data_IF_421200677914
#
_entry.id   IF_421200677914
#
_cell.length_a   1.000
_cell.length_b   1.000
_cell.length_c   1.000
_cell.angle_alpha   90.00
_cell.angle_beta   90.00
_cell.angle_gamma   90.00
#
_symmetry.space_group_name_H-M   'P 1'
#
loop_
_entity.id
_entity.type
_entity.pdbx_description
1 polymer ?
#
# COMPACT_ATOMS: atom_id res chain seq x y z
N UNK A 1 7.35 -19.30 4.74
CA UNK A 1 8.27 -17.79 5.64
C UNK A 1 7.54 -18.31 6.75
N UNK A 2 8.31 -17.67 7.76
CA UNK A 2 8.45 -17.79 9.51
C UNK A 2 8.00 -15.69 9.64
N UNK A 3 6.79 -15.47 9.78
CA UNK A 3 6.34 -14.13 9.44
C UNK A 3 6.55 -13.47 11.10
N UNK A 4 6.50 -14.72 11.94
CA UNK A 4 6.02 -13.97 13.54
C UNK A 4 7.13 -13.69 13.87
N UNK A 5 8.66 -13.72 13.43
CA UNK A 5 9.87 -12.95 14.30
C UNK A 5 10.06 -11.29 13.45
N UNK A 6 9.40 -10.87 12.62
CA UNK A 6 9.26 -9.24 11.91
C UNK A 6 8.05 -9.09 12.82
N UNK A 7 8.34 -7.50 13.28
CA UNK A 7 7.63 -6.96 14.07
C UNK A 7 6.80 -5.93 12.69
N UNK A 8 5.32 -5.98 13.54
CA UNK A 8 4.44 -5.42 12.81
C UNK A 8 3.00 -4.51 13.42
N UNK A 9 2.52 -4.00 12.71
CA UNK A 9 1.63 -3.03 13.71
C UNK A 9 -0.09 -3.79 12.85
N UNK A 10 -1.00 -3.47 13.74
CA UNK A 10 -2.02 -4.13 12.98
C UNK A 10 -3.37 -2.90 13.03
N UNK A 11 -3.30 -2.74 11.90
CA UNK A 11 -4.14 -1.81 10.87
C UNK A 11 -5.62 -2.41 10.43
N UNK A 12 -5.30 -3.47 9.94
CA UNK A 12 -6.63 -4.68 9.97
C UNK A 12 -6.65 -5.71 11.05
N UNK A 13 -7.57 -5.48 11.96
CA UNK A 13 -7.45 -6.69 12.94
C UNK A 13 -8.23 -8.21 12.49
N UNK A 14 -8.68 -8.01 11.38
CA UNK A 14 -9.06 -9.01 10.43
C UNK A 14 -9.05 -9.68 9.08
N UNK A 15 -9.02 -10.51 8.60
CA UNK A 15 -8.81 -11.29 7.10
C UNK A 15 -9.66 -10.40 6.02
N UNK A 16 -9.14 -9.69 5.27
CA UNK A 16 -10.33 -9.19 4.70
C UNK A 16 -10.93 -9.97 3.47
N UNK A 17 -12.28 -9.76 2.80
CA UNK A 17 -13.53 -10.82 2.28
C UNK A 17 -12.87 -11.58 1.17
N UNK A 18 -12.49 -12.52 1.02
CA UNK A 18 -12.69 -13.34 -0.63
C UNK A 18 -14.25 -14.05 -0.87
N UNK A 19 -14.44 -13.07 -2.18
CA UNK A 19 -15.88 -13.06 -2.74
C UNK A 19 -15.76 -13.33 -3.53
N UNK A 20 -16.61 -14.61 -4.47
CA UNK A 20 -17.11 -14.51 -5.16
C UNK A 20 -18.18 -13.71 -6.26
N UNK A 21 -17.72 -13.42 -7.33
CA UNK A 21 -18.19 -12.68 -8.12
C UNK A 21 -19.42 -13.14 -9.34
N UNK A 22 -20.56 -13.48 -9.01
CA UNK A 22 -21.31 -14.05 -10.08
C UNK A 22 -21.77 -13.06 -11.29
N UNK A 23 -21.88 -12.33 -10.80
CA UNK A 23 -22.89 -11.19 -12.19
C UNK A 23 -21.16 -11.21 -12.57
N UNK A 24 -20.24 -10.93 -12.37
CA UNK A 24 -18.95 -10.59 -13.02
C UNK A 24 -18.07 -11.81 -13.76
N UNK A 25 -18.56 -13.34 -12.98
CA UNK A 25 -18.26 -14.63 -13.77
C UNK A 25 -19.26 -14.54 -15.41
N UNK A 26 -20.46 -14.32 -15.00
CA UNK A 26 -21.61 -14.38 -16.06
C UNK A 26 -21.37 -13.66 -17.37
N UNK A 27 -21.32 -12.41 -16.95
CA UNK A 27 -20.59 -11.34 -18.04
C UNK A 27 -19.73 -11.31 -18.84
N UNK A 28 -18.77 -11.97 -17.71
CA UNK A 28 -17.56 -12.49 -18.88
C UNK A 28 -17.35 -13.58 -19.43
N UNK A 29 -17.69 -14.78 -19.28
CA UNK A 29 -18.42 -15.85 -19.73
C UNK A 29 -19.09 -15.37 -21.12
N UNK A 30 -20.01 -14.72 -21.15
CA UNK A 30 -20.77 -14.71 -22.25
C UNK A 30 -19.66 -13.74 -23.29
N UNK A 31 -18.65 -13.05 -23.03
CA UNK A 31 -17.55 -12.57 -23.72
C UNK A 31 -16.24 -13.65 -24.39
N UNK A 32 -16.18 -14.71 -23.63
CA UNK A 32 -15.28 -15.61 -24.07
C UNK A 32 -15.91 -16.60 -25.28
N UNK A 33 -14.79 -17.56 -25.88
CA UNK A 33 -15.32 -18.56 -26.74
C UNK A 33 -15.99 -19.60 -26.21
N UNK A 34 -17.23 -19.80 -26.84
CA UNK A 34 -18.66 -20.79 -26.36
C UNK A 34 -19.05 -20.65 -25.16
N UNK A 35 -19.22 -19.37 -24.58
CA UNK A 35 -19.92 -18.67 -23.53
C UNK A 35 -19.58 -19.01 -22.42
N UNK A 36 -18.55 -19.80 -22.28
CA UNK A 36 -17.89 -20.52 -21.07
C UNK A 36 -16.64 -19.30 -20.87
N UNK A 37 -16.72 -18.99 -19.54
CA UNK A 37 -15.25 -17.91 -18.73
C UNK A 37 -15.15 -18.49 -16.92
N UNK A 38 -14.09 -17.72 -16.64
CA UNK A 38 -13.49 -18.64 -15.57
C UNK A 38 -14.71 -17.86 -14.43
N UNK A 39 -14.74 -18.40 -13.16
CA UNK A 39 -15.21 -17.80 -12.23
C UNK A 39 -14.11 -16.77 -11.59
N UNK A 40 -15.06 -15.75 -10.82
CA UNK A 40 -14.00 -14.31 -10.59
C UNK A 40 -14.16 -14.36 -9.23
N UNK A 41 -13.11 -14.35 -8.33
CA UNK A 41 -13.34 -14.04 -6.79
C UNK A 41 -12.51 -12.79 -6.70
N UNK A 42 -12.86 -12.03 -5.90
CA UNK A 42 -12.26 -10.76 -5.73
C UNK A 42 -11.68 -10.85 -3.72
N UNK A 43 -10.08 -10.44 -3.68
CA UNK A 43 -9.82 -10.24 -2.46
C UNK A 43 -9.70 -8.94 -1.84
N UNK A 44 -10.32 -8.52 -0.85
CA UNK A 44 -11.20 -7.31 -0.76
C UNK A 44 -10.19 -6.30 0.35
N UNK A 45 -9.11 -5.91 -0.60
CA UNK A 45 -8.26 -5.39 -0.18
C UNK A 45 -8.50 -3.70 0.22
N UNK A 46 -9.40 -2.98 -0.91
CA UNK A 46 -9.86 -1.90 -0.29
C UNK A 46 -10.70 -1.80 0.99
N UNK A 47 -11.12 -2.44 1.52
CA UNK A 47 -11.58 -2.77 2.89
C UNK A 47 -10.68 -3.07 3.98
N UNK A 48 -9.30 -3.06 3.65
CA UNK A 48 -8.28 -2.89 4.76
C UNK A 48 -8.42 -1.18 5.33
N UNK A 49 -7.66 -1.38 6.68
CA UNK A 49 -8.06 -0.24 7.65
C UNK A 49 -6.89 0.93 7.41
N UNK A 50 -6.74 2.06 7.80
CA UNK A 50 -6.16 3.62 7.67
C UNK A 50 -7.50 4.24 6.23
N UNK A 51 -8.30 4.31 7.17
CA UNK A 51 -9.39 4.71 5.93
C UNK A 51 -9.28 5.59 4.88
N UNK A 52 -9.33 5.63 3.55
CA UNK A 52 -10.01 4.43 3.07
C UNK A 52 -9.41 3.50 3.10
N UNK A 53 -8.62 2.90 3.25
CA UNK A 53 -7.84 1.67 3.39
C UNK A 53 -7.10 1.48 1.92
N UNK A 54 -7.20 0.04 0.98
CA UNK A 54 -6.05 -0.20 0.50
C UNK A 54 -4.85 -1.18 0.61
N UNK A 55 -4.40 -1.25 -0.66
CA UNK A 55 -3.71 -2.34 -0.23
C UNK A 55 -1.91 -2.18 0.01
N UNK A 56 -1.37 -0.44 0.05
CA UNK A 56 -0.57 -0.19 0.88
C UNK A 56 -0.79 0.07 2.61
N UNK A 57 -1.94 -0.52 3.03
CA UNK A 57 -1.70 -0.52 4.49
C UNK A 57 -1.38 -2.15 4.98
N UNK A 58 -1.74 -2.91 4.07
CA UNK A 58 -0.29 -4.71 4.41
C UNK A 58 0.95 -4.10 4.58
N UNK A 59 1.71 -3.42 3.43
CA UNK A 59 3.00 -2.58 3.95
C UNK A 59 3.67 -2.22 4.54
N UNK A 60 2.55 -0.93 5.05
CA UNK A 60 2.91 -0.20 6.13
C UNK A 60 2.88 -0.65 7.60
N UNK A 61 2.25 -1.70 7.77
CA UNK A 61 2.17 -2.29 8.67
C UNK A 61 3.41 -3.02 9.58
N UNK A 62 4.50 -3.14 8.27
CA UNK A 62 5.74 -3.78 8.93
C UNK A 62 6.77 -2.67 8.43
N UNK A 63 6.17 -1.59 7.51
CA UNK A 63 7.25 -0.06 7.53
C UNK A 63 7.32 0.61 8.57
N UNK A 64 5.99 0.88 9.51
CA UNK A 64 5.84 1.69 10.23
C UNK A 64 5.96 1.07 11.72
N UNK A 65 6.15 -0.65 12.04
CA UNK A 65 6.76 -0.86 12.85
C UNK A 65 8.03 -0.94 13.17
N UNK A 66 9.06 -1.08 11.68
CA UNK A 66 10.12 -0.57 11.67
C UNK A 66 11.03 0.87 12.45
N UNK A 67 10.03 1.87 11.57
CA UNK A 67 10.08 3.12 11.82
C UNK A 67 9.98 3.49 13.28
N UNK A 68 8.71 3.02 13.73
CA UNK A 68 8.82 3.44 15.38
C UNK A 68 9.87 2.37 16.27
N UNK A 69 10.54 1.41 15.53
CA UNK A 69 11.59 0.40 15.98
C UNK A 69 12.74 1.35 16.21
N UNK A 70 13.14 2.10 15.35
CA UNK A 70 13.96 3.17 15.03
C UNK A 70 14.08 4.28 15.55
N UNK A 71 12.64 4.55 16.21
CA UNK A 71 12.78 5.86 16.99
C UNK A 71 12.21 6.86 16.14
N UNK A 72 11.97 6.95 15.07
CA UNK A 72 11.43 7.78 13.81
C UNK A 72 10.01 8.63 14.46
N UNK A 73 10.31 9.59 14.57
CA UNK A 73 8.64 10.62 14.80
C UNK A 73 8.29 11.42 13.45
N UNK A 74 8.97 11.45 12.53
CA UNK A 74 8.07 11.55 10.86
C UNK A 74 8.55 10.77 9.73
N UNK A 75 7.43 10.40 9.35
CA UNK A 75 7.52 9.57 8.12
C UNK A 75 7.70 10.58 6.82
N UNK A 76 8.51 10.47 5.67
CA UNK A 76 9.10 11.18 4.74
C UNK A 76 8.52 10.41 3.80
N UNK A 77 7.51 9.92 2.40
CA UNK A 77 7.16 9.45 1.61
C UNK A 77 7.17 10.00 0.20
N UNK A 78 6.76 9.44 -1.31
CA UNK A 78 6.44 10.03 -1.95
C UNK A 78 5.02 9.24 -3.02
N UNK A 79 4.74 10.17 -3.76
CA UNK A 79 3.81 9.91 -5.00
C UNK A 79 3.38 11.06 -5.85
N UNK A 80 2.10 10.65 -6.67
CA UNK A 80 1.47 11.86 -7.53
C UNK A 80 0.75 12.74 -6.68
N UNK A 81 0.06 13.53 -7.67
CA UNK A 81 -1.03 14.53 -6.46
C UNK A 81 -2.23 13.93 -6.26
N UNK A 82 -2.64 12.18 -6.12
CA UNK A 82 -3.66 11.77 -6.12
C UNK A 82 -3.02 10.59 -5.49
N UNK A 83 -1.58 10.35 -5.21
CA UNK A 83 -1.37 9.29 -4.27
C UNK A 83 -2.30 8.66 -3.25
N UNK A 84 -2.94 7.28 -3.65
CA UNK A 84 -3.42 6.78 -2.32
C UNK A 84 -2.39 6.15 -1.39
N UNK A 85 -0.84 5.91 -2.01
CA UNK A 85 0.53 5.48 -0.99
C UNK A 85 0.79 7.20 -0.13
N UNK A 86 0.51 8.08 -0.24
CA UNK A 86 0.52 9.16 0.36
C UNK A 86 -0.39 9.35 1.40
N UNK A 87 -1.88 9.07 1.13
CA UNK A 87 -2.64 9.26 2.20
C UNK A 87 -2.75 7.82 3.37
N UNK A 88 -2.31 6.66 2.79
CA UNK A 88 -2.88 5.88 3.95
C UNK A 88 -1.14 5.98 4.40
N UNK A 89 -0.28 6.24 3.99
CA UNK A 89 1.06 6.31 5.05
C UNK A 89 1.26 7.64 5.75
N UNK A 90 0.06 8.58 5.62
CA UNK A 90 -0.44 10.30 6.39
C UNK A 90 -1.33 9.24 7.54
N UNK A 91 -2.45 8.87 7.21
CA UNK A 91 -3.33 7.95 8.27
C UNK A 91 -2.68 7.02 8.80
N UNK A 92 -1.79 6.34 8.88
CA UNK A 92 -0.83 5.56 9.54
C UNK A 92 -0.11 6.56 10.63
N UNK A 93 0.83 7.50 9.73
CA UNK A 93 1.54 7.89 10.99
C UNK A 93 0.71 9.10 11.56
N UNK A 94 -0.94 9.16 11.61
CA UNK A 94 -1.38 9.95 12.29
C UNK A 94 -2.13 8.78 13.48
N UNK A 95 -1.79 7.51 13.05
CA UNK A 95 -2.17 6.37 14.29
C UNK A 95 -1.45 6.62 15.02
N UNK A 96 -0.30 6.17 14.59
CA UNK A 96 1.02 6.09 15.75
C UNK A 96 1.30 7.37 16.23
N UNK A 97 1.05 8.90 15.93
CA UNK A 97 1.50 9.96 16.78
C UNK A 97 3.08 10.75 15.99
N UNK A 98 3.26 10.43 14.96
CA UNK A 98 3.60 10.71 13.97
C UNK A 98 3.58 11.73 12.72
N UNK A 99 4.74 12.21 12.87
CA UNK A 99 4.35 13.70 11.48
C UNK A 99 4.77 12.76 10.27
N UNK A 100 3.99 13.58 9.25
CA UNK A 100 3.91 12.79 7.93
C UNK A 100 4.72 13.72 6.97
N UNK A 101 5.56 13.87 5.89
CA UNK A 101 5.85 14.78 5.05
C UNK A 101 5.94 14.01 3.44
N UNK A 102 6.03 15.03 2.30
CA UNK A 102 5.44 14.37 1.10
C UNK A 102 6.05 15.21 0.28
N UNK A 103 6.78 14.39 -0.88
CA UNK A 103 7.36 14.48 -2.36
C UNK A 103 6.34 13.90 -3.29
N UNK A 104 5.78 15.16 -4.03
CA UNK A 104 4.70 14.82 -4.81
C UNK A 104 5.52 15.20 -6.27
N UNK A 105 5.28 14.32 -7.03
CA UNK A 105 5.91 14.67 -8.33
C UNK A 105 4.79 14.47 -9.63
N UNK A 106 4.58 15.42 -10.37
CA UNK A 106 3.87 16.50 -11.28
C UNK A 106 4.13 16.00 -12.22
N UNK A 107 3.95 14.06 -12.83
CA UNK A 107 4.10 13.48 -14.02
C UNK A 107 3.36 14.19 -15.56
N UNK A 108 2.27 15.13 -15.22
CA UNK A 108 1.33 15.68 -15.90
C UNK A 108 1.99 17.25 -15.22
N UNK A 109 2.40 17.97 -16.45
CA UNK A 109 2.41 19.77 -16.00
C UNK A 109 1.12 19.90 -15.59
N UNK A 110 1.01 20.85 -14.73
CA UNK A 110 0.02 21.66 -13.96
C UNK A 110 -1.18 20.53 -13.36
N UNK A 111 -1.22 19.51 -12.81
CA UNK A 111 -1.67 18.62 -12.41
C UNK A 111 -1.83 18.35 -10.99
N UNK A 112 -1.09 18.78 -10.26
CA UNK A 112 -0.82 19.27 -8.64
C UNK A 112 -2.12 20.70 -7.95
N UNK A 113 -2.99 20.27 -7.90
CA UNK A 113 -3.87 21.47 -7.11
C UNK A 113 -3.96 21.13 -5.55
N UNK A 114 -4.37 22.12 -4.55
CA UNK A 114 -4.37 22.56 -3.77
C UNK A 114 -5.45 22.13 -3.09
N UNK A 115 -6.61 22.70 -3.71
CA UNK A 115 -7.68 22.60 -3.48
C UNK A 115 -8.38 21.35 -4.34
N UNK A 116 -7.60 20.31 -4.89
CA UNK A 116 -7.99 18.99 -5.30
C UNK A 116 -9.17 18.25 -4.35
N UNK A 117 -9.86 17.34 -4.63
CA UNK A 117 -10.95 16.50 -3.93
C UNK A 117 -9.81 15.43 -4.20
N UNK A 118 -10.61 14.47 -3.41
CA UNK A 118 -10.21 13.04 -3.47
C UNK A 118 -9.12 12.90 -2.51
N UNK A 119 -7.62 12.32 -2.81
CA UNK A 119 -6.75 11.93 -2.00
C UNK A 119 -6.05 13.45 -1.46
N UNK A 120 -5.88 14.32 -2.13
CA UNK A 120 -5.32 15.59 -1.62
C UNK A 120 -6.40 16.49 -0.94
N UNK A 121 -7.19 16.31 -0.81
CA UNK A 121 -8.51 16.71 0.07
C UNK A 121 -8.12 16.32 1.91
N UNK A 122 -7.71 14.51 1.55
CA UNK A 122 -7.67 14.06 2.62
C UNK A 122 -5.83 14.11 3.26
N UNK A 123 -4.93 14.77 2.23
CA UNK A 123 -3.98 14.84 2.89
C UNK A 123 -3.85 16.37 4.03
N UNK A 124 -4.58 16.85 3.73
CA UNK A 124 -4.67 18.73 4.40
C UNK A 124 -5.97 17.98 5.55
N UNK A 125 -6.84 17.30 5.53
CA UNK A 125 -7.93 16.63 6.59
C UNK A 125 -7.20 16.49 7.33
N UNK A 126 -6.25 15.47 7.15
CA UNK A 126 -5.51 14.85 8.09
C UNK A 126 -4.28 15.39 8.73
N UNK A 127 -3.95 16.21 8.59
CA UNK A 127 -2.98 17.68 8.50
C UNK A 127 -1.47 16.90 8.61
N UNK A 128 -0.99 16.46 6.92
CA UNK A 128 -0.09 16.50 6.15
C UNK A 128 0.88 17.82 6.76
N UNK A 129 2.25 17.61 7.38
CA UNK A 129 3.17 18.36 7.92
C UNK A 129 3.79 19.53 6.74
N UNK A 130 3.93 18.81 5.60
CA UNK A 130 4.86 19.75 4.49
C UNK A 130 4.50 18.73 2.91
N UNK A 131 4.51 19.24 2.13
CA UNK A 131 4.51 19.27 0.98
C UNK A 131 5.70 19.49 -0.10
N UNK A 132 6.26 19.16 -0.64
CA UNK A 132 7.06 19.23 -1.83
C UNK A 132 6.64 19.06 -3.09
N UNK A 133 6.64 20.26 -3.96
CA UNK A 133 5.91 19.63 -5.47
C UNK A 133 7.13 19.68 -6.47
N UNK A 134 7.37 18.64 -7.31
CA UNK A 134 8.84 18.61 -8.37
C UNK A 134 7.88 18.15 -9.19
N UNK A 135 8.75 18.43 -10.49
CA UNK A 135 8.47 18.44 -11.61
C UNK A 135 8.57 16.60 -12.25
N UNK A 136 7.69 16.43 -13.39
CA UNK A 136 7.92 14.56 -13.66
C UNK A 136 9.47 14.36 -13.89
N UNK A 137 10.03 13.52 -13.93
CA UNK A 137 11.05 12.94 -14.08
C UNK A 137 12.30 13.43 -13.18
N UNK A 138 11.92 13.89 -11.96
CA UNK A 138 12.58 14.35 -11.27
C UNK A 138 12.88 13.37 -10.03
N UNK A 139 14.01 12.79 -9.34
CA UNK A 139 15.12 12.56 -9.01
C UNK A 139 14.17 12.07 -7.53
N UNK A 140 13.20 11.75 -7.51
CA UNK A 140 12.26 11.49 -5.85
C UNK A 140 13.41 10.44 -4.94
N UNK A 141 14.11 10.00 -5.46
CA UNK A 141 15.24 9.53 -3.94
C UNK A 141 15.89 10.76 -3.50
N UNK A 142 16.68 11.42 -4.14
CA UNK A 142 17.05 12.61 -3.40
C UNK A 142 16.17 14.09 -3.21
N UNK A 143 15.26 14.00 -3.46
CA UNK A 143 14.24 14.78 -3.31
C UNK A 143 13.44 14.52 -1.79
N UNK A 144 13.92 13.24 -1.61
CA UNK A 144 13.34 12.66 -0.11
C UNK A 144 13.92 12.41 0.62
N UNK A 145 15.20 12.57 0.46
CA UNK A 145 16.73 12.73 1.09
C UNK A 145 16.70 13.84 1.64
N UNK A 146 16.72 14.96 0.81
CA UNK A 146 16.60 16.15 0.92
C UNK A 146 15.79 16.68 2.23
N UNK A 147 14.76 15.84 2.01
CA UNK A 147 12.81 16.19 3.00
C UNK A 147 13.74 15.58 3.93
N UNK A 148 14.38 14.47 4.33
CA UNK A 148 14.53 14.15 5.21
C UNK A 148 15.53 14.73 6.33
N UNK A 149 16.54 15.15 5.36
CA UNK A 149 17.64 16.08 6.44
C UNK A 149 17.16 17.19 6.72
N UNK A 150 15.87 18.29 5.96
CA UNK A 150 15.30 19.16 6.74
C UNK A 150 14.43 18.44 8.12
N UNK A 151 14.07 17.65 8.00
CA UNK A 151 13.71 16.99 9.34
C UNK A 151 14.82 16.83 10.51
N UNK A 152 15.89 16.00 9.86
CA UNK A 152 17.15 15.99 11.04
C UNK A 152 17.34 17.50 11.79
N UNK A 153 17.56 18.55 10.46
CA UNK A 153 17.88 20.08 11.23
C UNK A 153 16.48 20.62 12.25
N UNK A 154 15.57 20.22 12.18
CA UNK A 154 14.44 20.15 13.14
C UNK A 154 15.38 19.63 14.47
N UNK A 155 16.32 18.91 14.54
CA UNK A 155 16.39 18.04 15.86
C UNK A 155 15.23 16.86 15.52
N UNK A 156 14.96 16.41 14.53
CA UNK A 156 14.07 15.39 14.43
C UNK A 156 14.43 14.01 13.78
N UNK A 157 13.92 12.99 13.74
CA UNK A 157 14.23 11.63 13.19
C UNK A 157 13.47 11.25 12.51
N UNK A 158 13.77 11.23 10.34
CA UNK A 158 13.17 10.54 10.03
C UNK A 158 13.13 9.50 9.03
N UNK A 159 11.98 8.94 8.88
CA UNK A 159 12.25 7.49 8.17
C UNK A 159 11.18 7.66 6.82
N UNK A 160 12.20 7.18 5.72
CA UNK A 160 11.99 7.07 4.01
C UNK A 160 11.07 6.00 4.27
N UNK A 161 10.09 6.12 3.53
CA UNK A 161 8.80 5.36 2.87
C UNK A 161 9.25 5.01 1.46
N UNK A 162 9.48 3.96 0.73
CA UNK A 162 9.88 4.25 -0.61
C UNK A 162 8.14 4.29 -1.37
N UNK A 163 8.16 5.00 -3.05
CA UNK A 163 7.21 5.06 -3.61
C UNK A 163 6.29 3.48 -3.63
N UNK A 164 4.68 4.17 -2.94
CA UNK A 164 3.78 2.64 -2.53
C UNK A 164 4.45 1.66 -1.37
N UNK A 165 5.29 1.55 -0.98
CA UNK A 165 5.98 1.36 0.15
C UNK A 165 6.51 -0.15 -0.25
N UNK A 166 7.42 0.00 -1.97
CA UNK A 166 7.64 -1.04 -2.44
C UNK A 166 9.22 -1.11 -1.98
N UNK A 167 9.84 -2.20 -1.22
CA UNK A 167 10.92 -2.63 -1.02
C UNK A 167 10.82 -3.97 -0.23
N UNK A 168 11.86 -4.69 0.16
CA UNK A 168 12.05 -6.10 0.67
C UNK A 168 11.21 -6.29 2.40
N UNK A 169 10.71 -5.34 3.13
CA UNK A 169 10.32 -5.35 4.37
C UNK A 169 8.51 -4.98 3.82
N UNK A 170 8.68 -3.95 3.45
CA UNK A 170 6.90 -3.82 3.07
C UNK A 170 6.08 -4.48 1.92
N UNK A 171 7.09 -5.81 0.75
CA UNK A 171 6.39 -6.74 0.12
C UNK A 171 6.21 -7.35 1.68
N UNK A 172 6.49 -8.06 2.98
CA UNK A 172 6.45 -8.63 3.65
C UNK A 172 4.71 -8.33 3.84
N UNK A 173 4.17 -7.24 3.56
CA UNK A 173 2.50 -6.95 3.91
C UNK A 173 1.58 -8.33 2.73
N UNK A 174 2.33 -8.41 1.57
CA UNK A 174 1.80 -9.54 0.88
C UNK A 174 1.94 -10.85 1.04
N UNK A 175 3.22 -11.16 1.62
CA UNK A 175 3.82 -12.59 2.09
C UNK A 175 2.44 -13.10 3.10
N UNK A 176 2.67 -11.70 4.44
CA UNK A 176 1.36 -12.09 4.95
C UNK A 176 -0.27 -12.52 4.46
N UNK A 177 -0.60 -11.66 3.28
CA UNK A 177 -1.84 -12.05 2.39
C UNK A 177 -1.70 -13.42 1.44
N UNK A 178 -0.58 -13.55 1.06
CA UNK A 178 -0.50 -15.02 0.61
C UNK A 178 -0.67 -15.86 1.75
N UNK A 179 -0.38 -16.14 3.04
CA UNK A 179 -0.56 -16.76 3.97
C UNK A 179 -2.12 -16.82 4.66
N UNK A 180 -2.51 -15.41 4.47
CA UNK A 180 -4.01 -15.75 4.90
C UNK A 180 -4.68 -16.00 3.45
N UNK A 181 -4.18 -15.86 2.42
CA UNK A 181 -5.54 -16.61 1.20
C UNK A 181 -5.18 -18.19 1.53
N UNK A 182 -3.68 -19.10 1.83
CA UNK A 182 -4.03 -19.88 1.88
C UNK A 182 -5.00 -20.68 2.84
N UNK A 183 -5.16 -19.82 4.28
CA UNK A 183 -6.22 -20.08 5.04
C UNK A 183 -7.74 -19.95 4.60
N UNK A 184 -7.68 -19.12 3.65
CA UNK A 184 -9.12 -18.70 3.06
C UNK A 184 -9.27 -19.67 2.01
N UNK A 185 -8.45 -19.95 1.52
CA UNK A 185 -8.85 -21.23 0.59
C UNK A 185 -8.98 -22.20 1.11
N UNK A 186 -8.67 -22.95 2.08
CA UNK A 186 -9.26 -23.97 3.10
C UNK A 186 -10.27 -24.16 3.99
N UNK A 187 -10.51 -22.96 4.32
CA UNK A 187 -11.53 -22.67 5.03
C UNK A 187 -12.82 -22.30 4.07
N UNK A 188 -12.86 -21.87 3.23
CA UNK A 188 -14.05 -22.27 1.91
C UNK A 188 -14.15 -23.12 1.43
N UNK A 189 -13.34 -24.12 1.28
CA UNK A 189 -13.24 -25.13 0.38
C UNK A 189 -13.08 -24.95 -1.13
N UNK A 190 -12.13 -23.86 -1.53
CA UNK A 190 -12.10 -23.22 -3.00
C UNK A 190 -10.93 -23.61 -3.43
N UNK A 191 -10.83 -23.98 -4.35
CA UNK A 191 -9.39 -23.75 -5.01
C UNK A 191 -9.11 -22.70 -6.34
N UNK A 192 -8.19 -21.82 -6.31
CA UNK A 192 -7.61 -20.82 -7.15
C UNK A 192 -6.62 -21.21 -8.03
N UNK A 193 -6.54 -21.52 -9.67
CA UNK A 193 -5.60 -21.10 -10.31
C UNK A 193 -5.09 -20.45 -10.83
N UNK A 194 -4.97 -18.59 -10.52
CA UNK A 194 -4.92 -18.09 -11.15
C UNK A 194 -5.15 -16.83 -9.78
N UNK A 195 -4.12 -15.88 -9.80
CA UNK A 195 -4.46 -14.67 -8.67
C UNK A 195 -3.65 -13.76 -10.20
N UNK A 196 -4.61 -12.34 -10.52
CA UNK A 196 -4.65 -11.28 -10.91
C UNK A 196 -4.33 -10.27 -10.14
N UNK A 197 -3.26 -9.45 -10.93
CA UNK A 197 -2.66 -8.34 -9.22
C UNK A 197 -2.43 -7.10 -9.95
N UNK A 198 -2.89 -5.20 -9.64
CA UNK A 198 -2.61 -4.42 -10.55
C UNK A 198 -0.98 -4.30 -10.06
N UNK A 199 0.36 -3.97 -10.84
CA UNK A 199 1.20 -3.67 -10.69
C UNK A 199 1.67 -2.30 -11.24
N UNK A 200 1.86 -1.62 -9.76
CA UNK A 200 2.82 0.03 -9.63
C UNK A 200 4.05 0.17 -9.72
N UNK A 201 3.89 0.14 -8.14
CA UNK A 201 5.84 0.24 -7.65
C UNK A 201 5.92 -1.47 -7.77
N UNK A 202 5.34 -2.32 -7.75
CA UNK A 202 5.76 -3.91 -8.01
C UNK A 202 5.64 -4.47 -6.24
N UNK A 203 5.66 -3.77 -5.34
CA UNK A 203 5.64 -4.74 -3.99
C UNK A 203 4.56 -5.53 -3.64
N UNK A 204 3.52 -4.81 -4.61
CA UNK A 204 2.38 -6.35 -3.77
C UNK A 204 2.33 -7.53 -4.75
N UNK A 205 2.86 -7.10 -6.23
CA UNK A 205 2.97 -8.51 -6.85
C UNK A 205 4.27 -9.24 -6.16
N UNK A 206 5.67 -8.30 -5.88
CA UNK A 206 6.69 -9.31 -5.39
C UNK A 206 6.35 -9.61 -4.13
N UNK A 207 5.24 -9.21 -3.40
CA UNK A 207 5.20 -9.87 -2.00
C UNK A 207 4.14 -11.14 -2.14
N UNK A 208 3.36 -11.31 -3.01
CA UNK A 208 2.64 -12.35 -3.58
C UNK A 208 3.14 -12.84 -4.01
N UNK A 209 4.30 -13.09 -5.39
CA UNK A 209 4.72 -14.29 -5.50
C UNK A 209 5.68 -14.83 -4.89
N UNK A 210 6.58 -14.18 -3.52
CA UNK A 210 7.73 -14.36 -2.56
C UNK A 210 6.82 -15.06 -1.68
N UNK A 211 5.30 -14.59 -1.17
CA UNK A 211 4.33 -15.18 -0.08
C UNK A 211 4.17 -16.77 -0.78
N UNK A 212 3.27 -16.83 -2.06
CA UNK A 212 3.19 -18.38 -2.55
C UNK A 212 4.11 -19.45 -2.96
N UNK A 213 5.48 -18.52 -3.78
CA UNK A 213 6.58 -19.81 -3.95
C UNK A 213 7.00 -20.17 -2.24
N UNK A 214 7.42 -18.73 -1.24
CA UNK A 214 7.66 -19.49 -0.26
C UNK A 214 6.84 -20.05 0.92
N UNK A 215 5.55 -20.58 0.39
CA UNK A 215 5.09 -21.35 1.32
C UNK A 215 4.56 -22.71 0.37
N UNK A 216 4.55 -22.73 -0.95
CA UNK A 216 3.87 -24.03 -1.25
C UNK A 216 2.40 -23.56 -1.63
N UNK A 217 1.77 -22.65 -2.10
CA UNK A 217 0.51 -22.58 -2.25
C UNK A 217 0.27 -22.45 -3.59
#
# INVERSE_FOLDING_TARGET
>A
MDLSRIARRRYTPFATPLELMPNFSRALAATCPGGKGPDVWIKRDDMLGLFPGGNKTRKLEFLVADALAQGADTLVTCGAPQSNHCRITLAAAVKEGLKCRFVIEERVPDSYDEDASGNHFMFRLLGVEAITVVPGGSSMVDAMAKMASEVEALGRKAYIIPGGGSNALGGLGYVACAQELQQQFFDQGVVIDRVVVGSGSSGTHGGLLAGFLGNHI
#
